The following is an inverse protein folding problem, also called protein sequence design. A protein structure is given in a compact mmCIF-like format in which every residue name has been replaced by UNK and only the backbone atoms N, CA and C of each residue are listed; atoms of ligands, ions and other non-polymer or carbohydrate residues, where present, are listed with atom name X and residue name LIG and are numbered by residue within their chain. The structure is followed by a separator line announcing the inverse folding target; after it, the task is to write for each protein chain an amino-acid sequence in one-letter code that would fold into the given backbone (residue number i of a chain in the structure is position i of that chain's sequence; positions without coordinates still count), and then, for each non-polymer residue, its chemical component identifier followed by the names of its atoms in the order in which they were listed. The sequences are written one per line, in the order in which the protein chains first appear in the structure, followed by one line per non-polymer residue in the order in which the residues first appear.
data_IF_244949944478
#
_entry.id   IF_244949944478
#
_cell.length_a   1.000
_cell.length_b   1.000
_cell.length_c   1.000
_cell.angle_alpha   90.00
_cell.angle_beta   90.00
_cell.angle_gamma   90.00
#
_symmetry.space_group_name_H-M   'P 1'
#
loop_
_entity.id
_entity.type
_entity.pdbx_description
1 polymer ?
#
# COMPACT_ATOMS: atom_id res chain seq x y z
N UNK A 1 -5.96 -11.47 -28.90
CA UNK A 1 -5.00 -11.08 -29.08
C UNK A 1 -4.30 -11.74 -27.11
N UNK A 2 -4.25 -13.09 -27.61
CA UNK A 2 -3.55 -13.71 -25.82
C UNK A 2 -2.53 -12.51 -25.09
N UNK A 3 -2.58 -11.84 -24.60
CA UNK A 3 -1.89 -10.95 -23.86
C UNK A 3 -2.11 -12.13 -22.67
N UNK A 4 -0.64 -12.99 -22.35
CA UNK A 4 -0.99 -13.36 -20.97
C UNK A 4 -0.84 -12.37 -20.17
N UNK A 5 -2.35 -12.58 -19.34
CA UNK A 5 -2.73 -12.07 -18.10
C UNK A 5 -1.96 -12.43 -16.81
N UNK A 6 -1.90 -11.10 -16.05
CA UNK A 6 -0.76 -12.19 -14.60
C UNK A 6 -1.37 -10.30 -13.90
N UNK A 7 -1.72 -11.24 -12.15
CA UNK A 7 -2.06 -10.57 -11.65
C UNK A 7 -1.00 -10.83 -10.51
N UNK A 8 -0.64 -9.75 -9.28
CA UNK A 8 0.76 -9.60 -8.42
C UNK A 8 -0.10 -9.54 -7.67
N UNK A 9 0.24 -11.03 -6.20
CA UNK A 9 -0.06 -11.21 -5.04
C UNK A 9 0.60 -10.66 -4.22
N UNK A 10 0.00 -9.68 -2.83
CA UNK A 10 0.71 -9.31 -1.66
C UNK A 10 -0.15 -9.74 -0.80
N UNK A 11 0.98 -10.33 0.00
CA UNK A 11 -0.16 -10.90 1.24
C UNK A 11 0.75 -10.63 2.95
N UNK A 12 -0.08 -10.23 3.80
CA UNK A 12 0.40 -10.36 4.75
C UNK A 12 0.71 -11.84 5.81
N UNK A 13 2.06 -11.93 5.86
CA UNK A 13 2.48 -13.35 6.18
C UNK A 13 1.80 -13.68 7.76
N UNK A 14 1.57 -14.55 8.28
CA UNK A 14 1.55 -14.92 9.68
C UNK A 14 -0.04 -15.23 10.49
N UNK A 15 -1.35 -15.48 9.44
CA UNK A 15 -2.61 -15.69 9.70
C UNK A 15 -2.73 -17.12 9.31
N UNK A 16 -3.24 -18.30 9.72
CA UNK A 16 -3.78 -19.20 8.82
C UNK A 16 -5.05 -19.24 7.87
N UNK A 17 -5.72 -18.16 8.06
CA UNK A 17 -6.52 -17.82 7.45
C UNK A 17 -6.17 -17.08 5.83
N UNK A 18 -4.83 -15.99 6.33
CA UNK A 18 -4.22 -15.83 4.70
C UNK A 18 -4.06 -16.67 3.33
N UNK A 19 -3.53 -18.08 4.15
CA UNK A 19 -3.25 -19.25 3.58
C UNK A 19 -4.05 -19.87 2.14
N UNK A 20 -5.55 -19.75 3.33
CA UNK A 20 -7.01 -20.42 2.63
C UNK A 20 -7.24 -19.56 1.40
N UNK A 21 -7.50 -18.57 1.55
CA UNK A 21 -7.84 -17.43 0.95
C UNK A 21 -6.68 -17.28 -0.15
N UNK A 22 -5.65 -17.01 0.05
CA UNK A 22 -4.09 -17.24 -1.58
C UNK A 22 -4.62 -18.27 -2.37
N UNK A 23 -4.81 -19.64 -1.44
CA UNK A 23 -4.44 -20.75 -2.11
C UNK A 23 -6.10 -20.63 -3.46
N UNK A 24 -7.53 -19.85 -2.71
CA UNK A 24 -8.13 -19.69 -3.43
C UNK A 24 -8.09 -18.83 -4.46
N UNK A 25 -7.70 -17.88 -4.24
CA UNK A 25 -7.26 -16.77 -5.38
C UNK A 25 -6.39 -17.42 -6.40
N UNK A 26 -5.26 -18.29 -5.75
CA UNK A 26 -4.66 -18.93 -6.78
C UNK A 26 -5.32 -19.94 -7.50
N UNK A 27 -6.51 -20.64 -7.38
CA UNK A 27 -7.41 -21.61 -7.81
C UNK A 27 -8.19 -20.91 -9.25
N UNK A 28 -8.46 -19.96 -8.47
CA UNK A 28 -9.71 -19.64 -9.36
C UNK A 28 -9.02 -18.60 -10.30
N UNK A 29 -7.85 -17.69 -10.64
CA UNK A 29 -7.08 -17.25 -11.52
C UNK A 29 -6.57 -18.05 -12.44
N UNK A 30 -5.79 -19.42 -11.96
CA UNK A 30 -5.03 -20.34 -13.00
C UNK A 30 -6.62 -21.04 -13.39
N UNK A 31 -7.64 -21.46 -13.02
CA UNK A 31 -8.14 -21.83 -13.79
C UNK A 31 -9.51 -20.92 -15.04
N UNK A 32 -8.87 -19.82 -15.03
CA UNK A 32 -9.66 -18.21 -15.48
C UNK A 32 -8.06 -18.15 -16.82
N UNK A 33 -7.04 -19.05 -16.52
CA UNK A 33 -6.21 -18.97 -17.26
C UNK A 33 -5.15 -17.38 -17.11
N UNK A 34 -5.14 -17.41 -16.06
CA UNK A 34 -4.73 -15.61 -15.37
C UNK A 34 -3.43 -16.08 -14.27
N UNK A 35 -2.12 -16.09 -14.69
CA UNK A 35 -0.91 -16.20 -14.20
C UNK A 35 -1.11 -15.37 -12.62
N UNK A 36 -0.45 -16.08 -11.66
CA UNK A 36 -0.23 -15.58 -10.28
C UNK A 36 1.25 -15.85 -10.12
N UNK A 37 1.76 -13.82 -9.95
CA UNK A 37 2.98 -13.68 -9.26
C UNK A 37 2.96 -13.69 -7.54
N UNK A 38 4.13 -13.85 -6.84
CA UNK A 38 3.73 -13.76 -5.40
C UNK A 38 5.42 -12.97 -5.09
N UNK A 39 5.42 -12.66 -3.86
CA UNK A 39 7.11 -11.70 -4.15
C UNK A 39 7.36 -12.78 -2.93
N UNK A 40 9.27 -12.84 -3.32
CA UNK A 40 9.79 -13.78 -2.60
C UNK A 40 10.14 -13.58 -0.46
N UNK A 41 9.89 -12.36 -0.06
CA UNK A 41 9.79 -12.29 0.99
C UNK A 41 8.44 -13.09 2.29
N UNK A 42 7.28 -12.88 0.95
CA UNK A 42 6.67 -13.44 1.37
C UNK A 42 6.57 -15.00 1.65
N UNK A 43 6.77 -15.58 0.82
CA UNK A 43 7.47 -16.91 0.62
C UNK A 43 8.38 -17.43 1.67
N UNK A 44 9.07 -16.11 2.80
CA UNK A 44 10.41 -16.89 3.10
C UNK A 44 10.53 -16.14 4.66
N UNK A 45 10.14 -15.24 5.18
CA UNK A 45 9.64 -14.75 6.46
C UNK A 45 8.52 -14.60 7.17
N UNK A 46 9.11 -15.52 8.39
CA UNK A 46 7.97 -15.66 9.60
C UNK A 46 6.37 -15.68 9.52
N UNK A 47 5.99 -17.12 9.63
CA UNK A 47 5.01 -17.87 10.51
C UNK A 47 4.18 -18.04 9.39
N UNK A 48 3.98 -19.94 9.89
CA UNK A 48 2.83 -20.93 9.32
C UNK A 48 3.41 -21.13 7.76
N UNK A 49 3.49 -20.02 7.05
CA UNK A 49 4.00 -20.66 5.80
C UNK A 49 4.75 -20.95 5.48
N UNK A 50 5.34 -22.37 5.86
CA UNK A 50 6.01 -23.07 4.94
C UNK A 50 4.95 -23.11 3.27
N UNK A 51 5.21 -21.45 2.56
CA UNK A 51 5.41 -21.76 0.83
C UNK A 51 6.71 -22.41 0.25
N UNK A 52 7.31 -23.14 0.97
CA UNK A 52 8.88 -23.28 -0.28
C UNK A 52 8.18 -23.33 -1.68
N UNK A 53 9.27 -22.40 -2.30
CA UNK A 53 9.29 -22.71 -3.73
C UNK A 53 8.87 -24.14 -4.13
N UNK A 54 9.27 -25.15 -3.57
CA UNK A 54 9.26 -26.86 -3.62
C UNK A 54 7.84 -26.85 -3.41
N UNK A 55 6.96 -26.63 -2.72
CA UNK A 55 6.09 -27.05 -2.13
C UNK A 55 4.32 -26.25 -3.26
N UNK A 56 4.58 -25.15 -3.61
CA UNK A 56 4.21 -24.48 -4.65
C UNK A 56 4.45 -25.40 -5.92
N UNK A 57 5.66 -25.62 -6.34
CA UNK A 57 5.51 -26.21 -7.47
C UNK A 57 5.21 -28.04 -7.57
N UNK A 58 5.05 -28.65 -6.06
CA UNK A 58 4.53 -29.85 -6.19
C UNK A 58 2.87 -30.02 -5.91
N UNK A 59 2.08 -28.39 -6.16
CA UNK A 59 0.43 -28.31 -6.30
C UNK A 59 0.66 -28.25 -7.45
N UNK A 60 1.52 -28.53 -8.33
CA UNK A 60 1.00 -28.46 -9.86
C UNK A 60 0.75 -27.15 -10.79
N UNK A 61 1.09 -26.01 -10.20
CA UNK A 61 0.66 -24.88 -10.17
C UNK A 61 1.91 -23.95 -10.35
N UNK A 62 1.97 -23.25 -11.96
CA UNK A 62 2.97 -22.81 -12.03
C UNK A 62 2.79 -20.90 -11.55
N UNK A 63 2.88 -20.76 -9.62
CA UNK A 63 2.97 -19.31 -9.71
C UNK A 63 4.89 -18.96 -10.06
N UNK A 64 4.50 -17.81 -10.17
CA UNK A 64 6.12 -16.88 -10.62
C UNK A 64 6.30 -16.12 -8.96
N UNK A 65 7.41 -16.72 -8.41
CA UNK A 65 7.89 -15.90 -7.12
C UNK A 65 8.90 -15.28 -7.95
N UNK A 66 8.31 -14.16 -7.63
CA UNK A 66 9.85 -13.08 -7.53
C UNK A 66 10.48 -12.08 -6.60
N UNK A 67 11.57 -11.86 -6.90
CA UNK A 67 11.86 -10.77 -5.66
C UNK A 67 10.97 -9.05 -5.00
N UNK A 68 11.16 -9.04 -4.11
CA UNK A 68 10.27 -7.75 -3.49
C UNK A 68 10.93 -6.42 -4.26
N UNK A 69 11.28 -6.32 -5.45
CA UNK A 69 12.02 -5.36 -5.90
C UNK A 69 11.12 -4.16 -6.31
N UNK A 70 11.35 -3.32 -6.76
CA UNK A 70 10.11 -2.24 -7.42
C UNK A 70 9.71 -2.73 -8.50
N UNK A 71 10.27 -3.29 -9.70
CA UNK A 71 9.41 -4.15 -10.52
C UNK A 71 9.06 -5.01 -10.75
N UNK A 72 8.69 -5.87 -9.22
CA UNK A 72 7.80 -7.28 -9.29
C UNK A 72 6.72 -7.05 -9.81
N UNK A 73 5.71 -5.96 -9.89
CA UNK A 73 4.61 -5.53 -11.01
C UNK A 73 5.01 -5.33 -12.26
N UNK A 74 6.32 -5.23 -12.87
CA UNK A 74 6.16 -4.72 -14.47
C UNK A 74 5.17 -6.39 -15.10
N UNK A 75 4.37 -5.97 -16.08
CA UNK A 75 3.37 -6.94 -16.68
C UNK A 75 2.37 -7.64 -15.88
N UNK A 76 2.15 -7.15 -14.92
CA UNK A 76 0.89 -7.60 -14.36
C UNK A 76 -0.31 -6.24 -14.48
N UNK A 77 -1.52 -6.73 -14.95
CA UNK A 77 -2.38 -5.91 -14.69
C UNK A 77 -3.52 -5.60 -13.63
N UNK A 78 -2.97 -6.13 -12.51
CA UNK A 78 -3.29 -5.84 -11.08
C UNK A 78 -2.38 -6.16 -10.33
N UNK A 79 -2.37 -5.45 -8.70
CA UNK A 79 -1.93 -5.68 -7.78
C UNK A 79 -2.92 -6.01 -6.79
N UNK A 80 -3.22 -7.13 -6.56
CA UNK A 80 -4.30 -7.80 -5.32
C UNK A 80 -3.48 -7.78 -4.18
N UNK A 81 -4.15 -7.58 -2.97
CA UNK A 81 -3.70 -7.81 -1.66
C UNK A 81 -4.24 -8.02 -0.80
N UNK A 82 -4.04 -9.25 -0.14
CA UNK A 82 -4.66 -9.98 1.13
C UNK A 82 -4.43 -9.56 2.40
N UNK A 83 -4.79 -8.67 3.16
CA UNK A 83 -3.84 -7.91 4.77
C UNK A 83 -4.45 -6.69 4.67
N UNK A 84 -4.52 -5.89 5.41
CA UNK A 84 -4.59 -4.63 6.20
C UNK A 84 -3.80 -3.62 5.02
N UNK A 85 -4.31 -2.37 5.99
CA UNK A 85 -3.70 -0.98 4.83
C UNK A 85 -2.31 -1.04 5.17
N UNK A 86 -1.56 -1.14 6.07
CA UNK A 86 0.08 -1.37 5.62
C UNK A 86 0.36 -2.45 4.81
N UNK A 87 -0.14 -3.49 4.64
CA UNK A 87 0.04 -4.43 3.28
C UNK A 87 -0.27 -3.80 2.04
N UNK A 88 -1.78 -2.75 2.03
CA UNK A 88 -2.10 -2.05 1.15
C UNK A 88 -0.92 -0.90 0.50
N UNK A 89 -0.03 -0.26 1.39
CA UNK A 89 0.88 0.70 1.38
C UNK A 89 2.00 0.11 0.68
N UNK A 90 2.64 -1.12 1.06
CA UNK A 90 3.37 -1.82 0.41
C UNK A 90 3.30 -2.08 -0.71
N UNK A 91 1.84 -2.90 -0.70
CA UNK A 91 1.32 -2.87 -2.48
C UNK A 91 1.30 -1.94 -3.60
N UNK A 92 1.05 -0.51 -3.39
CA UNK A 92 0.85 0.65 -3.24
C UNK A 92 2.40 1.31 -3.85
N UNK A 93 3.35 0.93 -3.26
CA UNK A 93 4.97 0.94 -3.70
C UNK A 93 5.16 0.46 -5.45
N UNK A 94 4.51 -1.33 -5.05
CA UNK A 94 5.10 -1.55 -6.40
C UNK A 94 4.15 -1.12 -7.55
N UNK A 95 2.88 -1.37 -7.14
CA UNK A 95 2.22 -0.83 -8.24
C UNK A 95 2.12 0.93 -9.09
N UNK A 96 2.59 1.87 -8.37
CA UNK A 96 2.93 2.69 -8.65
C UNK A 96 3.79 2.54 -9.68
N UNK A 97 5.32 1.43 -9.18
CA UNK A 97 6.44 1.50 -10.81
C UNK A 97 5.73 0.70 -11.39
N UNK A 98 5.04 0.06 -11.40
CA UNK A 98 4.07 -0.33 -12.73
C UNK A 98 3.06 0.49 -13.42
N UNK A 99 2.93 1.41 -12.60
CA UNK A 99 1.64 2.15 -13.28
C UNK A 99 0.25 1.44 -13.82
N UNK A 100 -0.18 0.24 -12.16
CA UNK A 100 -1.45 -0.54 -12.31
C UNK A 100 -2.58 0.03 -11.15
N UNK A 101 -3.32 -0.90 -11.28
CA UNK A 101 -4.43 -0.65 -9.99
C UNK A 101 -3.92 -1.53 -9.10
N UNK A 102 -4.08 -1.00 -7.76
CA UNK A 102 -4.35 -2.14 -6.46
C UNK A 102 -5.88 -2.06 -5.92
N UNK A 103 -5.89 -3.98 -5.65
CA UNK A 103 -7.15 -3.89 -5.02
C UNK A 103 -7.01 -5.15 -3.28
N UNK A 104 -7.33 -3.60 -2.38
CA UNK A 104 -7.43 -4.61 -1.63
C UNK A 104 -8.47 -5.69 -0.78
N UNK A 105 -7.94 -6.44 -0.67
CA UNK A 105 -9.28 -7.72 0.47
C UNK A 105 -8.63 -8.08 1.96
N UNK A 106 -9.27 -7.63 2.52
CA UNK A 106 -9.30 -7.36 3.97
C UNK A 106 -9.48 -8.55 4.90
N UNK A 107 -8.37 -9.31 5.95
CA UNK A 107 -8.36 -10.61 6.17
C UNK A 107 -8.28 -10.23 7.89
N UNK A 108 -9.12 -9.33 8.12
CA UNK A 108 -8.86 -8.90 9.25
C UNK A 108 -9.43 -7.58 9.93
N UNK A 109 -8.75 -7.07 10.82
CA UNK A 109 -9.10 -5.47 11.46
C UNK A 109 -9.73 -4.58 10.14
N UNK A 110 -11.28 -4.36 9.92
CA UNK A 110 -11.54 -3.22 9.22
C UNK A 110 -10.62 -2.09 9.39
N UNK A 111 -9.70 -1.65 8.18
CA UNK A 111 -9.26 -0.78 7.94
C UNK A 111 -10.11 0.50 6.75
N UNK A 112 -9.06 1.44 6.77
CA UNK A 112 -9.67 2.45 5.69
C UNK A 112 -9.58 1.91 4.02
N UNK A 113 -8.51 1.55 3.75
CA UNK A 113 -8.17 1.06 2.36
C UNK A 113 -8.58 -0.29 1.38
N UNK A 114 -8.56 -1.31 2.18
CA UNK A 114 -8.98 -2.36 1.50
C UNK A 114 -10.93 -2.46 1.67
N UNK A 115 -10.73 -2.67 0.29
CA UNK A 115 -12.20 -2.66 -0.33
C UNK A 115 -13.08 -3.81 -0.03
N UNK A 116 -12.76 -4.88 0.25
CA UNK A 116 -13.59 -6.32 0.49
C UNK A 116 -13.43 -6.76 2.29
N UNK A 117 -13.80 -7.78 2.01
CA UNK A 117 -13.54 -8.70 3.37
C UNK A 117 -13.56 -10.29 2.93
N UNK A 118 -12.36 -10.89 3.60
CA UNK A 118 -12.03 -12.19 2.94
C UNK A 118 -13.22 -13.37 2.82
N UNK A 119 -14.94 -13.06 3.25
CA UNK A 119 -15.81 -13.50 2.62
C UNK A 119 -16.32 -13.66 1.21
N UNK A 120 -16.11 -11.99 0.88
CA UNK A 120 -16.07 -11.77 -0.47
C UNK A 120 -14.85 -11.94 -1.56
N UNK A 121 -14.37 -12.55 -1.04
CA UNK A 121 -13.07 -13.06 -2.50
C UNK A 121 -13.52 -13.46 -3.52
N UNK A 122 -14.26 -14.55 -3.28
CA UNK A 122 -15.24 -15.08 -4.93
C UNK A 122 -15.79 -14.30 -5.73
N UNK A 123 -16.68 -13.43 -5.01
CA UNK A 123 -17.19 -11.52 -5.87
C UNK A 123 -15.93 -11.25 -6.43
N UNK A 124 -14.86 -10.57 -5.43
CA UNK A 124 -13.89 -9.81 -5.63
C UNK A 124 -13.22 -10.33 -7.00
N UNK A 125 -12.74 -11.69 -6.73
CA UNK A 125 -11.98 -12.43 -7.88
C UNK A 125 -12.96 -12.73 -9.42
N UNK A 126 -14.48 -12.91 -9.27
CA UNK A 126 -15.40 -12.56 -10.28
C UNK A 126 -14.91 -11.42 -11.52
N UNK A 127 -14.81 -10.51 -10.27
CA UNK A 127 -14.57 -9.24 -10.96
C UNK A 127 -13.30 -9.00 -11.26
N UNK A 128 -12.03 -9.28 -10.94
CA UNK A 128 -10.80 -9.30 -11.55
C UNK A 128 -10.61 -9.98 -12.80
N UNK A 129 -11.58 -11.65 -13.17
CA UNK A 129 -11.57 -11.65 -14.06
C UNK A 129 -12.42 -11.30 -15.23
N UNK A 130 -13.59 -10.95 -14.88
CA UNK A 130 -14.23 -9.91 -15.88
C UNK A 130 -13.73 -8.46 -15.92
N UNK A 131 -12.70 -7.83 -15.17
CA UNK A 131 -12.22 -7.00 -15.14
C UNK A 131 -13.21 -5.80 -15.61
N UNK A 132 -14.11 -5.85 -14.54
CA UNK A 132 -15.28 -5.02 -14.48
C UNK A 132 -15.44 -4.29 -13.30
N UNK A 133 -14.17 -3.83 -12.61
CA UNK A 133 -14.26 -3.22 -11.34
C UNK A 133 -13.72 -2.10 -11.98
N UNK A 134 -13.81 -0.50 -10.93
CA UNK A 134 -13.52 0.82 -11.45
C UNK A 134 -12.46 1.09 -10.71
N UNK A 135 -11.93 1.82 -11.68
CA UNK A 135 -10.49 2.08 -10.93
C UNK A 135 -10.45 3.79 -10.98
N UNK A 136 -9.99 4.47 -10.41
CA UNK A 136 -10.04 5.05 -8.88
C UNK A 136 -8.55 5.94 -8.94
N UNK A 137 -8.47 7.66 -9.31
CA UNK A 137 -7.72 8.35 -9.01
C UNK A 137 -7.42 8.56 -7.79
N UNK A 138 -6.13 8.27 -6.81
CA UNK A 138 -6.09 9.03 -5.20
C UNK A 138 -5.07 9.60 -5.26
N UNK A 139 -5.13 11.14 -4.75
CA UNK A 139 -4.15 12.21 -4.56
C UNK A 139 -2.67 11.36 -4.17
N UNK A 140 -1.51 11.22 -4.05
CA UNK A 140 -0.14 11.30 -3.71
C UNK A 140 0.66 12.54 -3.02
N UNK A 141 1.38 12.12 -2.61
CA UNK A 141 2.20 13.49 -2.25
C UNK A 141 3.83 13.17 -2.77
N UNK A 142 4.53 14.56 -3.33
CA UNK A 142 5.81 14.73 -3.52
C UNK A 142 6.87 15.06 -2.59
N UNK A 143 7.56 14.64 -2.16
CA UNK A 143 8.33 14.89 -1.04
C UNK A 143 9.97 15.72 -1.40
N UNK A 144 10.65 16.71 -1.14
CA UNK A 144 12.05 16.39 -1.09
C UNK A 144 12.59 17.26 -0.39
N UNK A 145 13.40 16.74 0.16
CA UNK A 145 14.50 17.48 1.11
C UNK A 145 15.60 18.05 0.83
N UNK A 146 15.82 19.15 0.91
CA UNK A 146 16.53 20.44 0.70
C UNK A 146 17.63 20.84 1.28
N UNK A 147 18.54 21.22 1.57
CA UNK A 147 19.48 21.54 2.29
C UNK A 147 20.60 23.06 1.50
N UNK A 148 20.19 24.13 1.42
CA UNK A 148 21.19 24.97 1.00
C UNK A 148 21.52 25.17 -0.17
N UNK A 149 19.89 24.87 -0.47
CA UNK A 149 19.12 24.95 -2.04
C UNK A 149 19.53 23.47 -3.04
N UNK A 150 20.31 22.71 -2.36
CA UNK A 150 20.51 21.69 -2.86
C UNK A 150 19.51 20.46 -2.20
N UNK A 151 18.79 19.57 -3.68
CA UNK A 151 17.98 18.55 -3.28
C UNK A 151 18.45 17.17 -2.81
N UNK A 152 18.62 16.73 -1.57
CA UNK A 152 19.32 15.33 -1.12
C UNK A 152 18.81 13.87 -1.11
N UNK A 153 17.29 14.53 -1.01
CA UNK A 153 16.54 13.29 -0.98
C UNK A 153 14.91 13.60 -1.67
N UNK A 154 14.36 12.65 -2.20
CA UNK A 154 12.79 12.52 -2.94
C UNK A 154 12.14 11.33 -2.44
N UNK A 155 10.85 11.70 -2.02
CA UNK A 155 10.07 10.73 -1.78
C UNK A 155 8.73 10.77 -2.30
N UNK A 156 7.68 10.12 -1.86
CA UNK A 156 6.52 10.40 -2.52
C UNK A 156 5.60 9.34 -0.62
N UNK A 157 4.56 9.57 -0.85
CA UNK A 157 3.23 9.35 0.21
C UNK A 157 1.77 8.90 -0.51
N UNK A 158 1.27 8.35 -0.33
CA UNK A 158 -0.15 7.98 0.00
C UNK A 158 -0.89 8.60 0.69
N UNK A 159 -0.23 8.33 2.05
CA UNK A 159 -0.95 8.81 3.55
C UNK A 159 -0.60 9.75 3.76
N UNK A 160 1.00 9.87 4.10
CA UNK A 160 1.06 11.36 4.73
C UNK A 160 3.15 11.01 5.04
N UNK A 161 3.53 12.37 4.98
CA UNK A 161 5.09 12.51 5.09
C UNK A 161 4.81 13.25 6.44
N UNK A 162 5.43 11.96 8.20
CA UNK A 162 5.64 12.82 8.63
C UNK A 162 7.16 12.93 9.13
N UNK A 163 7.33 14.70 9.27
CA UNK A 163 8.56 15.04 10.05
C UNK A 163 8.74 15.05 11.43
N UNK A 164 9.36 14.21 12.10
CA UNK A 164 9.54 13.78 13.43
C UNK A 164 10.56 14.47 13.98
N UNK A 165 10.82 14.86 15.46
CA UNK A 165 11.94 15.21 16.05
C UNK A 165 12.46 13.76 16.08
N UNK A 166 14.15 13.76 16.02
CA UNK A 166 14.99 12.99 16.28
C UNK A 166 15.45 12.17 17.35
N UNK A 167 16.02 13.49 18.49
CA UNK A 167 16.12 13.36 19.95
C UNK A 167 14.91 12.83 20.76
N UNK A 168 15.14 12.14 21.77
CA UNK A 168 13.68 11.67 22.65
C UNK A 168 13.35 12.94 23.00
N UNK A 169 14.32 13.96 24.14
CA UNK A 169 13.65 15.00 24.52
C UNK A 169 13.84 16.14 23.99
N UNK A 170 13.58 17.50 23.95
CA UNK A 170 13.54 18.44 23.46
C UNK A 170 12.54 18.88 22.70
N UNK A 171 12.37 19.69 22.02
CA UNK A 171 11.02 20.35 20.66
C UNK A 171 11.94 20.47 19.66
N UNK A 172 11.42 20.39 18.79
CA UNK A 172 11.62 20.30 17.16
C UNK A 172 11.10 21.94 16.93
N UNK A 173 12.08 22.98 16.49
CA UNK A 173 11.25 24.04 15.90
C UNK A 173 11.51 24.02 14.68
N UNK A 174 9.66 24.70 13.97
CA UNK A 174 10.02 24.52 12.35
C UNK A 174 9.17 26.02 12.28
N UNK A 175 9.38 26.40 10.84
CA UNK A 175 8.60 27.26 10.35
C UNK A 175 7.52 26.35 9.17
N UNK A 176 6.75 26.55 8.79
CA UNK A 176 5.60 26.51 8.15
C UNK A 176 5.23 27.22 7.52
N UNK A 177 5.68 26.81 6.05
CA UNK A 177 5.15 27.77 4.43
C UNK A 177 4.25 27.22 3.45
N UNK A 178 3.35 28.14 3.25
CA UNK A 178 2.36 27.79 2.03
C UNK A 178 2.77 28.61 1.13
N UNK A 179 2.65 28.41 -0.22
CA UNK A 179 3.07 29.09 -1.44
C UNK A 179 3.96 29.94 -1.45
N UNK A 180 5.03 29.84 -0.96
CA UNK A 180 6.60 30.69 -0.91
C UNK A 180 6.52 31.52 0.64
N UNK A 181 5.55 31.06 1.16
CA UNK A 181 5.01 32.40 2.53
C UNK A 181 4.96 31.88 4.07
N UNK A 182 5.49 32.47 4.80
CA UNK A 182 5.73 32.06 6.06
C UNK A 182 3.99 32.26 6.83
N UNK A 183 3.22 31.11 7.58
CA UNK A 183 2.25 30.87 8.01
C UNK A 183 2.35 30.98 9.65
N UNK A 184 3.26 30.14 9.98
CA UNK A 184 3.51 30.00 11.50
C UNK A 184 4.51 29.61 11.81
N UNK A 185 5.25 29.76 13.25
CA UNK A 185 6.33 29.56 13.68
C UNK A 185 6.52 28.87 15.32
N UNK A 186 6.73 27.48 15.08
CA UNK A 186 6.52 26.83 16.71
C UNK A 186 7.40 25.98 17.16
N UNK A 187 7.80 25.29 18.39
CA UNK A 187 8.34 24.49 18.81
C UNK A 187 7.62 23.07 18.80
N UNK A 188 7.68 21.61 18.11
CA UNK A 188 6.39 21.06 18.11
C UNK A 188 7.30 19.32 18.19
N UNK A 189 6.78 18.06 18.44
CA UNK A 189 7.08 17.10 18.11
C UNK A 189 7.06 17.01 16.70
N UNK A 190 6.59 17.33 15.76
CA UNK A 190 6.75 17.07 14.30
C UNK A 190 5.70 17.75 13.49
N UNK A 191 5.38 17.81 12.67
CA UNK A 191 4.36 18.15 11.46
C UNK A 191 3.84 16.71 11.00
N UNK A 192 2.98 16.80 10.33
CA UNK A 192 2.19 15.31 9.32
C UNK A 192 1.56 16.35 8.07
N UNK A 193 2.11 16.09 6.88
CA UNK A 193 2.06 16.65 5.85
C UNK A 193 0.44 15.42 5.05
N UNK A 194 -0.33 15.47 5.19
CA UNK A 194 -1.23 13.96 4.96
C UNK A 194 -2.34 14.62 3.83
N UNK A 195 -2.88 13.21 2.83
CA UNK A 195 -3.40 13.37 2.04
C UNK A 195 -5.07 13.11 2.76
N UNK A 196 -6.10 13.30 1.83
CA UNK A 196 -7.60 12.81 2.33
C UNK A 196 -7.34 11.65 2.82
N UNK A 197 -7.18 10.70 2.16
CA UNK A 197 -6.63 9.26 2.22
C UNK A 197 -5.80 8.96 3.87
N UNK A 198 -4.86 9.61 3.78
CA UNK A 198 -3.99 9.14 5.12
C UNK A 198 -4.80 10.22 6.24
N UNK A 199 -5.42 11.24 6.03
CA UNK A 199 -6.47 11.59 7.20
C UNK A 199 -7.06 10.95 8.31
N UNK A 200 -7.42 9.93 8.13
CA UNK A 200 -7.61 8.65 8.74
C UNK A 200 -6.74 7.60 10.02
N UNK A 201 -5.49 7.74 9.31
CA UNK A 201 -4.29 7.20 9.60
C UNK A 201 -4.16 8.17 11.10
N UNK A 202 -2.43 8.78 10.82
CA UNK A 202 -1.63 9.24 12.03
C UNK A 202 -2.04 10.52 12.16
N UNK A 203 -2.01 11.22 10.86
CA UNK A 203 -2.73 13.02 11.35
C UNK A 203 -4.20 12.79 11.69
N UNK A 204 -5.10 11.99 11.96
CA UNK A 204 -6.67 11.74 12.81
C UNK A 204 -5.38 11.76 14.64
N UNK A 205 -5.00 11.00 14.13
CA UNK A 205 -4.61 10.65 16.00
C UNK A 205 -3.47 11.65 16.55
N UNK A 206 -3.14 12.80 15.81
CA UNK A 206 -2.46 14.36 16.05
C UNK A 206 -3.80 15.29 16.26
N UNK A 207 -4.76 14.96 15.80
CA UNK A 207 -5.89 15.62 16.48
C UNK A 207 -6.53 16.69 14.64
N UNK A 208 -5.98 16.23 13.87
CA UNK A 208 -6.28 16.70 12.49
C UNK A 208 -7.82 16.05 12.05
N UNK A 209 -8.73 16.64 10.98
CA UNK A 209 -10.27 16.35 10.75
C UNK A 209 -9.72 14.98 10.05
N UNK A 210 -11.00 14.40 9.98
CA UNK A 210 -11.38 13.49 8.82
C UNK A 210 -11.81 14.35 7.48
N UNK A 211 -11.27 13.44 6.72
CA UNK A 211 -11.79 13.82 5.08
C UNK A 211 -11.52 12.88 4.14
N UNK A 212 -13.18 13.12 3.48
CA UNK A 212 -13.51 12.14 2.36
C UNK A 212 -12.35 11.92 1.29
N UNK A 213 -12.06 10.52 1.13
CA UNK A 213 -11.08 10.42 -0.14
C UNK A 213 -11.06 11.20 -1.29
N UNK A 214 -12.18 11.34 -1.66
CA UNK A 214 -12.39 11.88 -3.09
C UNK A 214 -12.07 13.05 -3.13
N UNK A 215 -11.80 14.24 -2.20
CA UNK A 215 -11.33 15.49 -2.14
C UNK A 215 -10.08 15.79 -2.11
N UNK A 216 -9.70 16.64 -3.50
CA UNK A 216 -8.58 17.23 -3.71
C UNK A 216 -7.67 18.07 -2.80
N UNK A 217 -7.11 17.70 -1.62
CA UNK A 217 -6.04 19.06 -0.60
C UNK A 217 -5.50 18.04 -0.19
N UNK A 218 -4.83 19.12 0.45
CA UNK A 218 -3.58 18.74 1.24
C UNK A 218 -3.63 19.27 2.93
N UNK A 219 -3.43 18.09 3.71
CA UNK A 219 -4.06 18.59 4.98
C UNK A 219 -2.51 18.54 5.94
N UNK A 220 -2.44 19.79 6.75
CA UNK A 220 -1.28 19.95 7.75
C UNK A 220 -1.51 19.76 9.02
N UNK A 221 -1.06 19.24 9.44
CA UNK A 221 -1.32 18.63 11.00
C UNK A 221 -0.30 19.06 12.26
N UNK A 222 0.21 20.00 12.46
CA UNK A 222 1.28 20.07 13.62
C UNK A 222 0.80 19.43 15.10
N UNK A 223 2.23 18.37 15.12
CA UNK A 223 2.22 17.48 16.05
C UNK A 223 2.90 18.08 17.80
N UNK A 224 1.59 17.94 18.59
CA UNK A 224 2.02 18.39 20.01
C UNK A 224 2.74 19.81 19.88
N UNK A 225 2.06 20.76 18.62
CA UNK A 225 2.78 22.66 18.69
C UNK A 225 2.15 23.16 19.94
#
# INVERSE_FOLDING_TARGET
MSHDRTVLLVVHTGRDEVTETARRVEKTLSENGIRLRALSAEAVDRGSLHLAPDDMRALGVEIEVVDADPRAAEGCELVLVLGGDGTFLRAAELARTAEIPVLGVNLGRIGFLAEAEAEAIENVLGHVIARDYRVEDRLTLDVVVRVEGQILERGWALSEVSLEKGPRLGVLGVVVEVDGRPVSTFGCDGVLVSTPTGSTAYAFSAGGPVLWPDLEAILVVPNNA
#
